data_IF_932080270709
#
_entry.id   IF_932080270709
#
_cell.length_a   1.000
_cell.length_b   1.000
_cell.length_c   1.000
_cell.angle_alpha   90.00
_cell.angle_beta   90.00
_cell.angle_gamma   90.00
#
_symmetry.space_group_name_H-M   'P 1'
#
loop_
_entity.id
_entity.type
_entity.pdbx_description
1 polymer ?
#
# COMPACT_ATOMS: atom_id res chain seq x y z
N UNK A 1 -38.85 14.33 1.42
CA UNK A 1 -38.34 12.65 1.44
C UNK A 1 -36.63 12.45 0.54
N UNK A 2 -36.67 13.09 -0.18
CA UNK A 2 -34.89 12.58 -0.79
C UNK A 2 -33.76 13.05 -0.04
N UNK A 3 -33.57 13.99 0.43
CA UNK A 3 -32.60 14.86 0.91
C UNK A 3 -32.07 14.08 2.48
N UNK A 4 -33.16 14.03 3.16
CA UNK A 4 -32.91 12.37 4.56
C UNK A 4 -32.84 11.15 3.92
N UNK A 5 -33.21 10.40 2.85
CA UNK A 5 -32.12 9.45 2.58
C UNK A 5 -31.04 9.58 2.36
N UNK A 6 -30.87 10.58 1.62
CA UNK A 6 -29.49 10.40 0.73
C UNK A 6 -28.34 10.34 2.15
N UNK A 7 -28.60 11.93 3.29
CA UNK A 7 -27.90 11.84 4.32
C UNK A 7 -27.53 10.42 5.14
N UNK A 8 -28.81 9.63 5.25
CA UNK A 8 -28.67 8.08 6.06
C UNK A 8 -28.12 7.37 5.54
N UNK A 9 -27.49 7.02 3.91
CA UNK A 9 -27.00 6.71 3.08
C UNK A 9 -25.62 6.63 3.42
N UNK A 10 -25.11 8.07 3.39
CA UNK A 10 -23.71 8.54 3.07
C UNK A 10 -23.08 8.27 5.09
N UNK A 11 -23.94 8.63 6.14
CA UNK A 11 -23.73 7.99 6.96
C UNK A 11 -23.19 6.84 7.35
N UNK A 12 -24.17 5.91 6.26
CA UNK A 12 -24.06 4.37 7.13
C UNK A 12 -22.71 3.95 6.33
N UNK A 13 -22.40 4.30 5.01
CA UNK A 13 -20.86 4.22 4.50
C UNK A 13 -19.70 4.60 4.97
N UNK A 14 -19.62 5.58 5.70
CA UNK A 14 -18.44 6.08 6.86
C UNK A 14 -18.60 5.55 7.81
N UNK A 15 -19.72 5.15 8.29
CA UNK A 15 -19.38 4.48 9.78
C UNK A 15 -19.48 2.59 9.62
N UNK A 16 -19.63 2.27 8.30
CA UNK A 16 -18.66 1.15 7.82
C UNK A 16 -17.47 1.01 7.82
N UNK A 17 -16.41 2.28 7.31
CA UNK A 17 -15.64 2.23 7.35
C UNK A 17 -14.97 2.16 8.68
N UNK A 18 -15.55 3.49 9.52
CA UNK A 18 -14.92 3.29 11.13
C UNK A 18 -14.77 2.02 11.37
N UNK A 19 -15.63 0.82 11.70
CA UNK A 19 -16.26 -0.01 12.07
C UNK A 19 -14.96 -1.10 11.54
N UNK A 20 -14.34 -1.17 10.32
CA UNK A 20 -13.45 -1.98 9.55
C UNK A 20 -12.18 -1.26 9.89
N UNK A 21 -12.19 -0.28 9.80
CA UNK A 21 -10.27 0.77 9.35
C UNK A 21 -10.34 1.74 11.29
N UNK A 22 -9.75 0.45 12.08
CA UNK A 22 -9.90 1.57 13.22
C UNK A 22 -7.89 1.59 13.57
N UNK A 23 -8.08 2.75 14.22
CA UNK A 23 -6.86 3.00 15.21
C UNK A 23 -7.36 2.34 17.14
N UNK A 24 -6.63 1.30 17.12
CA UNK A 24 -6.47 1.16 18.25
C UNK A 24 -5.23 1.64 18.96
N UNK A 25 -6.08 2.47 20.40
CA UNK A 25 -4.82 3.04 21.09
C UNK A 25 -3.96 2.32 21.92
N UNK A 26 -2.72 2.22 21.00
CA UNK A 26 -1.52 1.75 21.72
C UNK A 26 -0.85 2.75 22.22
N UNK A 27 -0.08 2.39 23.49
CA UNK A 27 1.43 3.68 23.32
C UNK A 27 2.06 4.06 22.39
N UNK A 28 2.00 5.11 22.48
CA UNK A 28 3.03 5.19 21.15
C UNK A 28 4.72 5.32 22.00
N UNK A 29 5.70 4.95 21.44
CA UNK A 29 7.20 5.55 21.72
C UNK A 29 7.69 6.79 21.94
N UNK A 30 8.08 7.69 22.81
CA UNK A 30 9.00 8.88 22.94
C UNK A 30 9.34 9.09 21.93
N UNK A 31 9.52 9.94 20.76
CA UNK A 31 10.68 10.00 19.53
C UNK A 31 11.43 11.36 20.06
N UNK A 32 12.39 10.52 19.72
CA UNK A 32 13.98 11.30 20.61
C UNK A 32 14.24 12.59 19.33
N UNK A 33 14.72 13.34 19.39
CA UNK A 33 15.56 14.51 18.47
C UNK A 33 16.13 13.85 17.73
N UNK A 34 17.03 12.59 17.69
CA UNK A 34 17.51 11.70 16.96
C UNK A 34 16.82 11.22 15.76
N UNK A 35 15.79 10.57 16.44
CA UNK A 35 14.58 9.71 15.56
C UNK A 35 13.93 11.15 14.61
N UNK A 36 13.82 11.99 15.23
CA UNK A 36 12.87 13.19 14.14
C UNK A 36 13.45 13.77 12.91
N UNK A 37 14.92 13.83 13.41
CA UNK A 37 15.71 14.87 12.08
C UNK A 37 15.97 13.60 11.31
N UNK A 38 16.42 12.45 12.03
CA UNK A 38 16.72 11.53 10.56
C UNK A 38 15.85 10.53 9.88
N UNK A 39 14.08 10.68 10.33
CA UNK A 39 12.69 10.48 9.83
C UNK A 39 12.40 11.78 8.91
N UNK A 40 12.73 13.15 9.05
CA UNK A 40 13.05 14.25 8.31
C UNK A 40 13.54 14.11 6.95
N UNK A 41 14.70 13.59 6.95
CA UNK A 41 15.87 13.67 6.29
C UNK A 41 15.61 12.54 5.30
N UNK A 42 14.55 11.51 5.97
CA UNK A 42 14.45 10.21 4.93
C UNK A 42 13.71 10.37 3.93
N UNK A 43 13.28 9.53 3.24
CA UNK A 43 12.88 9.69 1.47
C UNK A 43 11.24 8.28 1.92
N UNK A 44 10.65 8.99 3.48
CA UNK A 44 9.54 7.77 3.66
C UNK A 44 8.88 7.70 2.93
N UNK A 45 8.36 6.33 2.58
CA UNK A 45 7.88 6.00 1.64
C UNK A 45 7.03 4.22 1.89
N UNK A 46 5.24 4.29 1.50
CA UNK A 46 4.67 3.24 2.07
C UNK A 46 4.46 2.51 1.04
N UNK A 47 4.32 1.27 0.82
CA UNK A 47 4.28 0.35 -0.19
C UNK A 47 2.60 0.12 -0.37
N UNK A 48 1.50 0.30 0.31
CA UNK A 48 0.59 -0.25 0.57
C UNK A 48 -0.80 0.48 1.20
N UNK A 49 -1.56 1.25 0.89
CA UNK A 49 -3.01 1.65 1.40
C UNK A 49 -4.00 1.64 0.95
N UNK A 50 -5.32 1.29 0.85
CA UNK A 50 -6.33 1.06 0.59
C UNK A 50 -7.54 2.78 0.76
N UNK A 51 -6.80 3.46 1.23
CA UNK A 51 -7.43 4.60 1.19
C UNK A 51 -8.21 5.32 0.18
N UNK A 52 -8.56 4.89 -0.88
CA UNK A 52 -9.16 5.25 -2.70
C UNK A 52 -10.66 4.61 -2.36
N UNK A 53 -10.94 3.79 -1.54
CA UNK A 53 -11.60 2.39 -1.77
C UNK A 53 -13.45 3.29 -0.97
N UNK A 54 -13.01 3.98 0.11
CA UNK A 54 -13.98 4.39 1.14
C UNK A 54 -14.44 5.69 0.60
N UNK A 55 -13.80 6.51 0.12
CA UNK A 55 -14.20 7.66 -0.50
C UNK A 55 -14.73 8.90 -0.02
N UNK A 56 -13.92 8.66 1.38
CA UNK A 56 -13.73 10.26 1.88
C UNK A 56 -12.71 10.47 1.48
N UNK A 57 -12.60 12.05 1.20
CA UNK A 57 -12.09 12.88 0.51
C UNK A 57 -10.44 12.91 1.10
N UNK A 58 -9.46 12.05 -0.07
CA UNK A 58 -8.17 12.45 0.15
C UNK A 58 -7.72 13.73 0.89
N UNK A 59 -8.20 14.49 0.30
CA UNK A 59 -7.60 16.08 0.43
C UNK A 59 -8.20 16.79 1.81
N UNK A 60 -8.74 16.05 2.32
CA UNK A 60 -9.53 16.45 3.62
C UNK A 60 -9.16 15.76 5.58
N UNK A 61 -8.57 16.37 6.07
CA UNK A 61 -8.34 15.51 7.53
C UNK A 61 -9.43 14.76 7.94
N UNK A 62 -9.36 13.68 8.00
CA UNK A 62 -10.77 12.38 7.98
C UNK A 62 -10.67 12.65 9.59
N UNK A 63 -12.29 12.34 10.16
CA UNK A 63 -12.41 11.89 11.32
C UNK A 63 -12.15 10.28 11.92
N UNK A 64 -11.71 9.76 10.65
CA UNK A 64 -11.83 8.15 10.47
C UNK A 64 -10.66 7.77 9.57
N UNK A 65 -10.54 6.24 9.21
CA UNK A 65 -9.50 6.79 8.56
C UNK A 65 -8.04 6.67 9.06
N UNK A 66 -7.20 5.89 8.36
CA UNK A 66 -5.66 5.84 8.40
C UNK A 66 -4.66 6.62 7.64
N UNK A 67 -5.37 7.25 6.07
CA UNK A 67 -4.68 7.84 5.73
C UNK A 67 -5.44 8.91 5.11
N UNK A 68 -4.59 10.41 4.71
CA UNK A 68 -5.44 11.20 4.29
C UNK A 68 -4.68 12.15 3.50
N UNK A 69 -4.35 12.88 2.82
CA UNK A 69 -2.93 14.35 2.58
C UNK A 69 -2.25 14.84 3.77
N UNK A 70 -3.35 15.23 4.62
CA UNK A 70 -2.67 16.31 6.01
C UNK A 70 -2.02 15.05 6.90
N UNK A 71 -2.52 14.02 7.12
CA UNK A 71 -2.15 13.04 8.09
C UNK A 71 -0.96 12.73 7.47
N UNK A 72 -0.35 12.31 5.88
CA UNK A 72 0.99 11.96 5.21
C UNK A 72 1.77 13.57 5.21
N UNK A 73 1.36 14.44 5.17
CA UNK A 73 2.35 15.46 5.51
C UNK A 73 2.39 15.40 6.58
N UNK A 74 1.87 14.92 7.85
CA UNK A 74 2.35 15.68 9.16
C UNK A 74 3.20 14.20 9.27
N UNK A 75 2.93 13.27 8.52
CA UNK A 75 3.63 11.62 8.95
C UNK A 75 4.96 11.65 8.11
N UNK A 76 5.35 12.87 7.08
CA UNK A 76 6.82 12.65 6.22
C UNK A 76 6.57 12.20 5.52
N UNK A 77 5.41 11.89 5.15
CA UNK A 77 5.90 10.80 3.56
C UNK A 77 5.70 11.28 2.40
N UNK A 78 6.92 10.53 1.90
CA UNK A 78 7.57 11.02 0.24
C UNK A 78 6.40 10.69 -0.95
N UNK A 79 6.18 9.03 -0.45
CA UNK A 79 5.76 8.47 -1.38
C UNK A 79 4.38 7.68 -0.58
N UNK A 80 3.26 7.44 -1.27
CA UNK A 80 1.91 6.73 -1.33
C UNK A 80 1.98 5.96 -2.23
N UNK A 81 1.70 4.42 -2.02
CA UNK A 81 1.17 3.41 -2.63
C UNK A 81 -0.13 3.17 -3.03
N UNK A 82 -1.00 3.97 -3.37
CA UNK A 82 -2.33 3.48 -3.03
C UNK A 82 -2.87 2.11 -4.06
N UNK A 83 -2.84 1.01 -3.28
CA UNK A 83 -3.48 -0.22 -3.74
C UNK A 83 -5.35 -0.26 -3.64
N UNK A 84 -5.22 -1.02 -5.07
CA UNK A 84 -6.34 -1.11 -4.86
C UNK A 84 -7.26 -2.33 -5.41
N UNK A 85 -7.94 -2.60 -3.97
CA UNK A 85 -9.26 -4.52 -4.63
C UNK A 85 -10.34 -3.69 -5.58
N UNK A 86 -9.93 -5.04 -6.40
CA UNK A 86 -11.52 -4.53 -7.49
C UNK A 86 -12.83 -5.79 -7.09
N UNK A 87 -12.42 -6.51 -6.17
CA UNK A 87 -13.53 -7.54 -5.78
C UNK A 87 -13.39 -8.08 -3.90
N UNK A 88 -14.07 -8.02 -3.49
CA UNK A 88 -13.96 -8.94 -2.13
C UNK A 88 -15.01 -9.71 -1.77
N UNK A 89 -14.86 -10.67 -1.28
CA UNK A 89 -16.02 -11.88 -0.74
C UNK A 89 -16.52 -11.48 -0.01
N UNK A 90 -17.55 -11.49 -0.05
CA UNK A 90 -18.75 -11.84 1.42
C UNK A 90 -18.28 -13.06 2.19
N UNK A 91 -17.72 -12.26 3.83
CA UNK A 91 -17.35 -13.41 4.51
C UNK A 91 -16.28 -13.75 4.55
N UNK A 92 -15.18 -12.74 4.15
CA UNK A 92 -13.81 -13.15 3.47
C UNK A 92 -13.19 -13.59 5.00
N UNK A 93 -12.05 -14.66 4.83
CA UNK A 93 -11.55 -15.06 6.04
C UNK A 93 -9.84 -15.09 4.86
N UNK A 94 -9.02 -15.38 6.14
CA UNK A 94 -7.51 -15.54 5.78
C UNK A 94 -7.18 -17.45 5.59
N UNK A 95 -8.11 -17.95 5.39
CA UNK A 95 -8.37 -19.16 5.39
C UNK A 95 -8.52 -19.85 4.05
N UNK A 96 -9.54 -19.78 3.74
CA UNK A 96 -10.75 -20.31 2.44
C UNK A 96 -11.72 -19.03 2.01
N UNK A 97 -11.25 -18.88 0.14
CA UNK A 97 -12.71 -18.10 -0.01
C UNK A 97 -12.97 -18.37 -1.08
N UNK A 98 -13.96 -18.44 -1.27
CA UNK A 98 -14.59 -19.05 -3.00
C UNK A 98 -14.89 -18.00 -3.70
N UNK A 99 -14.91 -18.81 -5.21
CA UNK A 99 -15.36 -17.73 -6.56
C UNK A 99 -16.81 -17.55 -6.14
N UNK A 100 -17.26 -16.61 -6.73
CA UNK A 100 -18.76 -15.98 -7.26
C UNK A 100 -19.76 -15.89 -5.89
N UNK A 101 -18.91 -15.51 -4.52
CA UNK A 101 -19.79 -15.22 -3.29
C UNK A 101 -19.92 -13.60 -3.73
N UNK A 102 -21.07 -12.90 -2.99
CA UNK A 102 -21.32 -11.21 -3.50
C UNK A 102 -20.07 -10.52 -3.22
N UNK A 103 -19.82 -9.91 -3.52
CA UNK A 103 -18.88 -8.55 -3.33
C UNK A 103 -19.34 -7.34 -2.59
N UNK A 104 -18.66 -7.43 -1.64
CA UNK A 104 -18.60 -5.70 -0.47
C UNK A 104 -18.39 -5.06 -1.48
N UNK A 105 -17.49 -4.96 -2.18
CA UNK A 105 -17.23 -3.69 -2.48
C UNK A 105 -18.45 -3.23 -3.69
N UNK A 106 -19.40 -4.10 -4.35
CA UNK A 106 -20.58 -3.55 -4.97
C UNK A 106 -21.49 -3.15 -3.78
N UNK A 107 -21.69 -4.08 -2.28
CA UNK A 107 -22.71 -3.22 -1.50
C UNK A 107 -22.54 -2.21 -0.89
N UNK A 108 -21.35 -2.30 -0.60
CA UNK A 108 -20.97 -0.68 -0.40
C UNK A 108 -20.80 0.57 -1.36
N UNK A 109 -20.75 0.65 -2.34
CA UNK A 109 -21.01 1.15 -3.29
C UNK A 109 -21.85 1.22 -4.20
N UNK A 110 -23.52 0.75 -3.43
CA UNK A 110 -24.69 0.87 -2.95
C UNK A 110 -24.94 1.27 -2.23
N UNK A 111 -24.50 1.01 -0.93
CA UNK A 111 -24.95 1.88 0.29
C UNK A 111 -24.09 3.49 0.29
N UNK A 112 -23.38 3.77 -0.81
CA UNK A 112 -22.79 5.03 -0.79
C UNK A 112 -23.00 5.65 -2.32
N UNK A 113 -24.27 5.23 -3.12
CA UNK A 113 -24.80 5.46 -4.34
C UNK A 113 -23.47 5.74 -5.31
N UNK A 114 -22.46 5.48 -4.94
CA UNK A 114 -21.24 4.86 -6.40
C UNK A 114 -21.18 4.45 -7.64
N UNK A 115 -20.72 4.90 -8.87
CA UNK A 115 -21.05 4.63 -9.96
C UNK A 115 -20.40 3.10 -9.88
N UNK A 116 -19.33 2.73 -9.35
CA UNK A 116 -18.33 1.71 -9.10
C UNK A 116 -19.45 0.39 -8.41
N UNK A 117 -20.88 0.57 -8.05
CA UNK A 117 -21.56 -0.33 -7.97
C UNK A 117 -22.31 -1.03 -9.23
N UNK A 118 -22.21 -0.63 -9.79
CA UNK A 118 -22.47 -1.40 -10.90
C UNK A 118 -21.91 -1.30 -12.29
N UNK A 119 -20.76 -1.31 -11.82
CA UNK A 119 -19.15 -1.36 -13.06
C UNK A 119 -18.46 -2.91 -12.42
N UNK A 120 -18.07 -3.23 -13.26
CA UNK A 120 -17.01 -4.94 -13.12
C UNK A 120 -15.91 -4.33 -12.63
N UNK A 121 -14.92 -5.00 -12.65
CA UNK A 121 -13.46 -4.97 -11.60
C UNK A 121 -12.66 -4.11 -12.44
N UNK A 122 -12.66 -4.00 -13.90
CA UNK A 122 -11.69 -3.50 -14.60
C UNK A 122 -12.47 -1.85 -14.60
N UNK A 123 -13.73 -1.99 -14.76
CA UNK A 123 -13.80 -0.22 -14.77
C UNK A 123 -13.92 0.26 -13.31
N UNK A 124 -14.28 -0.63 -12.35
CA UNK A 124 -13.53 0.11 -10.93
C UNK A 124 -12.24 0.39 -11.27
N UNK A 125 -11.52 -0.28 -11.26
CA UNK A 125 -10.13 0.02 -11.11
C UNK A 125 -10.10 1.51 -12.05
N UNK A 126 -10.02 1.55 -13.07
CA UNK A 126 -10.70 2.95 -14.12
C UNK A 126 -11.01 4.03 -13.11
N UNK A 127 -12.08 4.07 -12.75
CA UNK A 127 -12.87 4.30 -12.34
C UNK A 127 -11.80 5.37 -11.10
N UNK A 128 -11.35 4.29 -10.05
CA UNK A 128 -9.82 4.52 -8.64
C UNK A 128 -8.90 5.72 -9.64
N UNK A 129 -8.64 5.39 -10.22
CA UNK A 129 -7.54 5.97 -11.13
C UNK A 129 -8.02 7.73 -11.68
N UNK A 130 -9.20 7.52 -11.70
CA UNK A 130 -9.96 9.04 -12.36
C UNK A 130 -10.06 9.48 -10.96
N UNK A 131 -10.01 8.80 -9.61
CA UNK A 131 -10.75 9.59 -8.52
C UNK A 131 -9.22 10.50 -7.93
N UNK A 132 -8.18 8.87 -8.45
CA UNK A 132 -6.70 9.73 -7.59
C UNK A 132 -6.50 10.51 -8.97
N UNK A 133 -6.60 10.81 -10.15
CA UNK A 133 -6.02 12.04 -11.26
C UNK A 133 -6.82 13.76 -10.85
N UNK A 134 -8.25 13.08 -10.11
CA UNK A 134 -8.91 14.70 -10.00
C UNK A 134 -8.45 15.21 -8.68
N UNK A 135 -7.70 14.33 -7.45
CA UNK A 135 -7.00 14.57 -6.07
C UNK A 135 -5.81 15.44 -6.70
N UNK A 136 -5.13 14.57 -7.48
CA UNK A 136 -3.93 15.28 -7.66
C UNK A 136 -4.02 16.89 -8.41
N UNK A 137 -5.31 16.66 -9.50
CA UNK A 137 -5.26 17.90 -9.85
C UNK A 137 -5.97 19.11 -9.06
N UNK A 138 -6.89 18.87 -7.84
CA UNK A 138 -7.00 19.70 -7.14
C UNK A 138 -6.51 19.71 -5.86
N UNK A 139 -5.42 19.08 -5.68
CA UNK A 139 -4.76 19.51 -4.45
C UNK A 139 -3.65 20.49 -4.50
N UNK A 140 -4.06 21.29 -5.20
CA UNK A 140 -2.65 22.63 -5.53
C UNK A 140 -1.21 22.50 -5.64
N UNK A 141 -0.90 21.15 -6.25
CA UNK A 141 0.73 20.54 -5.60
C UNK A 141 0.72 19.59 -4.63
N UNK A 142 -0.34 19.17 -4.12
CA UNK A 142 0.43 18.63 -2.71
C UNK A 142 0.49 17.40 -2.99
N UNK A 143 -0.22 16.98 -4.03
CA UNK A 143 0.18 15.51 -4.83
C UNK A 143 0.56 15.20 -5.78
N UNK A 144 1.28 14.66 -6.16
CA UNK A 144 1.88 14.08 -7.75
C UNK A 144 1.74 12.64 -7.82
N UNK A 145 1.10 12.52 -9.13
CA UNK A 145 1.23 10.74 -9.48
C UNK A 145 2.46 10.73 -10.28
N UNK A 146 2.93 9.43 -9.75
CA UNK A 146 3.79 8.86 -10.39
C UNK A 146 3.63 7.63 -11.32
N UNK A 147 4.20 7.89 -12.75
CA UNK A 147 3.91 6.91 -13.44
C UNK A 147 4.92 6.54 -13.65
N UNK A 148 6.62 7.13 -13.41
CA UNK A 148 7.66 7.18 -14.94
C UNK A 148 8.83 7.43 -13.68
N UNK A 149 9.99 6.98 -14.08
CA UNK A 149 11.16 7.02 -13.43
C UNK A 149 11.59 8.90 -13.40
N UNK A 150 11.10 9.81 -14.51
CA UNK A 150 11.43 10.83 -14.11
C UNK A 150 10.36 11.51 -13.59
N UNK A 151 9.11 10.88 -12.97
CA UNK A 151 7.86 11.56 -12.16
C UNK A 151 8.75 11.56 -10.53
N UNK A 152 9.39 10.09 -10.24
CA UNK A 152 10.04 9.90 -9.14
C UNK A 152 11.47 10.48 -8.71
N UNK A 153 12.10 10.98 -9.95
CA UNK A 153 13.20 11.67 -10.04
C UNK A 153 12.72 12.99 -9.70
N UNK A 154 11.89 13.80 -9.98
CA UNK A 154 11.55 14.81 -10.06
C UNK A 154 10.79 15.19 -8.44
N UNK A 155 10.30 14.34 -8.13
CA UNK A 155 9.80 14.13 -6.70
C UNK A 155 11.03 14.15 -5.54
N UNK A 156 12.37 13.03 -6.04
CA UNK A 156 13.33 13.02 -5.46
C UNK A 156 14.11 14.76 -5.00
N UNK A 157 13.81 15.41 -6.30
CA UNK A 157 14.57 16.62 -6.28
C UNK A 157 13.62 17.59 -5.71
N UNK A 158 12.73 17.93 -5.59
CA UNK A 158 11.52 18.54 -5.30
C UNK A 158 11.93 18.92 -3.25
N UNK A 159 11.79 17.27 -2.51
CA UNK A 159 12.21 16.76 -1.79
C UNK A 159 13.44 16.74 -1.09
N UNK A 160 14.55 17.10 -1.98
CA UNK A 160 16.10 17.74 -1.04
C UNK A 160 15.87 19.36 -1.73
N UNK A 161 15.73 19.66 -2.38
CA UNK A 161 14.94 21.57 -2.52
C UNK A 161 14.58 22.14 -1.30
N UNK A 162 13.34 21.15 -0.99
CA UNK A 162 12.79 21.79 0.35
C UNK A 162 13.79 22.09 1.49
N UNK A 163 13.47 22.95 2.05
CA UNK A 163 14.50 23.55 3.62
C UNK A 163 13.48 23.01 4.53
N UNK A 164 13.92 22.06 5.68
CA UNK A 164 13.69 21.57 6.35
C UNK A 164 13.16 22.62 7.31
N UNK A 165 11.81 22.78 6.79
CA UNK A 165 10.67 23.14 7.55
C UNK A 165 10.61 22.51 9.05
N UNK A 166 10.77 22.90 10.29
CA UNK A 166 10.27 22.61 11.32
C UNK A 166 8.83 21.99 11.32
N UNK A 167 8.18 21.21 12.21
CA UNK A 167 6.90 21.28 11.92
C UNK A 167 6.66 22.55 13.17
N UNK A 168 5.90 23.41 12.06
CA UNK A 168 4.85 24.56 12.65
C UNK A 168 3.85 23.75 12.77
N UNK A 169 3.50 24.23 14.02
CA UNK A 169 2.59 24.18 15.41
C UNK A 169 1.05 24.49 14.50
N UNK A 170 -0.01 24.36 14.26
CA UNK A 170 -1.19 24.24 13.06
C UNK A 170 -0.95 26.37 13.46
N UNK A 171 -1.23 26.75 12.60
CA UNK A 171 -1.43 28.52 12.27
C UNK A 171 -0.53 29.35 11.65
N UNK A 172 0.63 28.83 11.10
CA UNK A 172 1.89 30.13 10.98
C UNK A 172 1.75 29.73 9.05
N UNK A 173 0.71 30.50 8.25
CA UNK A 173 0.69 30.69 7.23
C UNK A 173 0.69 32.37 7.20
N UNK A 174 2.43 32.75 6.57
CA UNK A 174 2.69 34.24 6.07
C UNK A 174 2.04 34.14 4.46
N UNK A 175 2.42 35.31 3.90
CA UNK A 175 1.63 35.73 3.00
C UNK A 175 1.92 35.56 1.61
N UNK A 176 3.28 34.63 0.94
CA UNK A 176 3.55 34.15 -0.09
C UNK A 176 3.06 31.84 0.41
N UNK A 177 2.46 31.84 0.50
CA UNK A 177 2.24 30.47 0.41
C UNK A 177 3.38 29.83 -0.34
N UNK A 178 4.09 29.30 -0.43
CA UNK A 178 5.64 28.87 -0.91
C UNK A 178 4.63 27.46 -1.58
N UNK A 179 4.42 26.53 -2.38
CA UNK A 179 3.99 25.77 -3.12
C UNK A 179 4.44 24.41 -2.39
N UNK A 180 3.57 23.64 -1.93
CA UNK A 180 3.67 22.82 -1.04
C UNK A 180 5.11 21.62 -1.60
N UNK A 181 5.91 20.68 -0.77
CA UNK A 181 6.56 20.13 -1.54
C UNK A 181 5.65 18.77 -1.84
N UNK A 182 5.74 17.90 -2.50
CA UNK A 182 4.78 17.57 -3.19
C UNK A 182 5.11 15.56 -2.31
N UNK A 183 3.53 14.95 -2.34
CA UNK A 183 3.66 13.92 -1.90
C UNK A 183 3.32 12.96 -3.38
N UNK A 184 4.28 11.93 -3.43
CA UNK A 184 4.24 11.32 -4.87
C UNK A 184 2.68 9.95 -4.47
N UNK A 185 2.12 9.70 -5.38
CA UNK A 185 1.06 8.79 -5.28
C UNK A 185 1.04 8.05 -6.60
N UNK A 186 1.35 6.68 -6.29
CA UNK A 186 1.93 6.01 -7.15
C UNK A 186 0.22 4.78 -7.06
N UNK A 187 -0.59 3.91 -8.15
CA UNK A 187 -1.37 3.13 -8.27
C UNK A 187 -0.86 1.84 -8.44
N UNK A 188 -1.59 1.03 -7.21
CA UNK A 188 -1.29 -0.52 -7.44
C UNK A 188 -2.59 -0.96 -7.49
N UNK A 189 -2.87 -2.17 -8.11
CA UNK A 189 -3.54 -3.02 -8.22
C UNK A 189 -3.61 -4.16 -7.42
N UNK A 190 -4.53 -4.37 -6.21
CA UNK A 190 -4.26 -5.78 -5.09
C UNK A 190 -5.39 -6.93 -6.29
N UNK A 191 -4.71 -7.86 -6.96
CA UNK A 191 -5.14 -9.09 -7.63
C UNK A 191 -5.84 -8.69 -8.67
N UNK A 192 -5.04 -9.52 -9.68
CA UNK A 192 -5.70 -9.60 -11.43
C UNK A 192 -7.10 -9.97 -11.79
N UNK A 193 -7.91 -10.01 -10.77
CA UNK A 193 -9.26 -9.83 -10.90
C UNK A 193 -9.48 -8.37 -11.64
N UNK A 194 -9.09 -7.62 -11.43
CA UNK A 194 -9.08 -6.24 -12.11
C UNK A 194 -8.77 -6.03 -13.32
N UNK A 195 -8.02 -7.35 -14.09
CA UNK A 195 -8.27 -7.54 -15.80
C UNK A 195 -8.86 -8.68 -16.73
N UNK A 196 -10.14 -9.43 -15.35
CA UNK A 196 -11.01 -10.27 -16.01
C UNK A 196 -10.65 -11.33 -16.93
N UNK A 197 -9.60 -11.65 -16.55
CA UNK A 197 -8.96 -13.16 -17.68
C UNK A 197 -8.88 -12.03 -19.22
N UNK A 198 -8.41 -11.04 -19.38
CA UNK A 198 -8.28 -10.12 -21.05
C UNK A 198 -7.12 -9.70 -20.07
N UNK A 199 -6.40 -10.44 -21.66
CA UNK A 199 -4.57 -9.89 -21.41
C UNK A 199 -4.82 -8.45 -21.54
N UNK A 200 -5.59 -8.07 -22.87
CA UNK A 200 -5.66 -6.84 -23.20
C UNK A 200 -5.74 -5.56 -21.72
N UNK A 201 -6.63 -5.93 -21.28
CA UNK A 201 -6.95 -4.87 -19.57
C UNK A 201 -5.64 -4.24 -19.36
N UNK A 202 -4.43 -5.22 -19.09
CA UNK A 202 -3.03 -5.17 -18.63
C UNK A 202 -2.20 -3.54 -19.21
N UNK A 203 -2.51 -3.63 -20.31
CA UNK A 203 -2.16 -2.33 -21.09
C UNK A 203 -3.48 -0.93 -20.89
N UNK A 204 -4.39 -1.19 -20.65
CA UNK A 204 -5.38 -0.42 -20.45
C UNK A 204 -5.36 0.13 -19.26
N UNK A 205 -4.91 -0.80 -18.10
CA UNK A 205 -4.92 -0.66 -16.54
C UNK A 205 -3.11 0.62 -16.75
N UNK A 206 -2.15 0.34 -16.85
CA UNK A 206 -0.82 0.90 -17.32
C UNK A 206 -1.09 2.19 -17.52
N UNK A 207 -2.39 2.13 -19.36
CA UNK A 207 -2.27 3.57 -19.66
C UNK A 207 -3.09 4.61 -18.38
N UNK A 208 -4.12 3.63 -17.75
CA UNK A 208 -5.24 4.20 -16.75
C UNK A 208 -4.07 4.82 -15.16
N UNK A 209 -2.57 4.48 -15.25
CA UNK A 209 -1.76 5.02 -14.30
C UNK A 209 -1.00 4.00 -13.03
N UNK A 210 -1.70 2.87 -13.41
CA UNK A 210 -0.98 1.58 -12.35
C UNK A 210 0.57 1.34 -12.83
N UNK A 211 1.12 0.96 -11.87
CA UNK A 211 2.74 0.73 -11.82
C UNK A 211 2.74 -0.47 -11.20
N UNK A 212 1.79 -1.32 -9.98
CA UNK A 212 2.39 -2.11 -9.64
C UNK A 212 1.14 -3.17 -9.43
N UNK A 213 1.17 -4.22 -9.31
CA UNK A 213 0.03 -5.26 -9.80
C UNK A 213 0.48 -6.33 -9.31
N UNK A 214 -0.58 -7.28 -7.99
CA UNK A 214 -0.60 -8.14 -7.34
C UNK A 214 -1.84 -8.89 -8.54
N UNK A 215 -1.01 -10.43 -8.59
CA UNK A 215 -1.85 -11.36 -9.11
C UNK A 215 -2.99 -11.58 -8.85
N UNK A 216 -3.43 -12.42 -7.51
CA UNK A 216 -4.04 -12.58 -6.68
C UNK A 216 -4.89 -11.65 -5.40
N UNK A 217 -5.86 -11.92 -5.01
CA UNK A 217 -6.12 -11.29 -3.74
C UNK A 217 -6.76 -12.25 -2.47
N UNK A 218 -7.44 -12.10 -2.26
CA UNK A 218 -8.74 -13.13 -1.61
C UNK A 218 -9.60 -14.32 -2.13
N UNK A 219 -9.51 -14.31 -3.33
CA UNK A 219 -9.55 -15.79 -3.79
C UNK A 219 -8.72 -16.63 -5.00
N UNK A 220 -8.98 -17.63 -5.20
CA UNK A 220 -8.28 -18.25 -7.01
C UNK A 220 -8.71 -17.23 -7.92
N UNK A 221 -7.91 -16.90 -9.06
CA UNK A 221 -8.25 -16.44 -10.31
C UNK A 221 -7.73 -17.41 -11.61
N UNK A 222 -7.84 -16.60 -12.52
CA UNK A 222 -7.40 -17.61 -13.97
C UNK A 222 -5.71 -16.90 -13.51
N UNK A 223 -5.25 -15.93 -13.39
CA UNK A 223 -3.88 -15.47 -13.29
C UNK A 223 -3.18 -16.75 -12.13
N UNK A 224 -3.43 -16.61 -11.05
CA UNK A 224 -2.78 -17.16 -10.07
C UNK A 224 -3.53 -17.47 -8.45
N UNK A 225 -3.12 -18.49 -8.22
CA UNK A 225 -3.64 -18.94 -6.74
C UNK A 225 -3.40 -18.10 -5.60
N UNK A 226 -4.55 -17.97 -4.49
CA UNK A 226 -4.41 -17.28 -3.32
C UNK A 226 -4.50 -17.72 -2.33
N UNK A 227 -3.28 -17.22 -1.16
CA UNK A 227 -2.69 -17.65 -0.04
C UNK A 227 -4.63 -18.26 0.74
N UNK A 228 -5.89 -17.73 -0.14
CA UNK A 228 -6.86 -17.01 0.80
C UNK A 228 -7.52 -18.25 0.20
N UNK A 229 -7.20 -18.92 -1.35
CA UNK A 229 -7.91 -19.55 -2.50
C UNK A 229 -8.69 -20.60 -1.89
N UNK A 230 -9.42 -21.55 -2.39
CA UNK A 230 -9.38 -23.01 -2.08
C UNK A 230 -8.63 -23.77 -3.04
N UNK A 231 -7.75 -23.46 -3.95
CA UNK A 231 -6.80 -24.32 -4.73
C UNK A 231 -5.85 -24.29 -4.30
N UNK A 232 -5.83 -22.68 -3.68
CA UNK A 232 -4.43 -22.61 -3.64
C UNK A 232 -2.81 -22.59 -4.74
N UNK A 233 -3.23 -22.76 -5.71
CA UNK A 233 -2.59 -23.06 -6.95
C UNK A 233 -1.11 -22.63 -7.14
N UNK A 234 -0.65 -22.69 -8.09
CA UNK A 234 0.61 -21.70 -8.72
C UNK A 234 0.14 -21.28 -9.65
N UNK A 235 1.09 -20.37 -10.69
CA UNK A 235 0.94 -19.61 -11.85
C UNK A 235 0.09 -20.63 -12.92
N UNK A 236 -1.02 -19.67 -13.69
CA UNK A 236 -1.43 -20.51 -14.41
C UNK A 236 -0.42 -20.18 -15.94
N UNK A 237 -0.96 -20.87 -16.79
CA UNK A 237 -0.45 -20.06 -18.52
C UNK A 237 -0.74 -19.16 -19.03
N UNK A 238 -1.52 -18.07 -18.44
CA UNK A 238 -1.68 -16.74 -18.33
C UNK A 238 -1.49 -16.24 -17.67
N UNK A 239 -1.45 -16.60 -16.14
CA UNK A 239 -0.38 -15.28 -15.04
C UNK A 239 1.23 -15.31 -15.58
N UNK A 240 1.90 -16.99 -16.12
CA UNK A 240 3.19 -16.61 -16.47
C UNK A 240 3.69 -15.67 -17.87
N UNK A 241 2.42 -16.03 -18.44
CA UNK A 241 2.13 -14.25 -20.14
C UNK A 241 2.15 -13.02 -18.93
N UNK A 242 1.66 -12.89 -18.14
CA UNK A 242 1.16 -11.39 -17.69
C UNK A 242 1.94 -10.72 -17.01
N UNK A 243 3.00 -11.74 -16.52
CA UNK A 243 4.33 -11.35 -15.49
C UNK A 243 5.71 -10.92 -16.59
N UNK A 244 5.69 -11.80 -17.54
CA UNK A 244 6.35 -11.23 -18.56
C UNK A 244 6.04 -9.85 -19.41
N UNK A 245 4.50 -9.49 -19.77
CA UNK A 245 4.07 -8.21 -19.78
C UNK A 245 4.48 -7.31 -19.05
N UNK A 246 4.06 -7.51 -17.63
CA UNK A 246 4.19 -6.01 -16.22
C UNK A 246 6.04 -6.51 -16.89
N UNK A 247 7.20 -6.90 -16.86
CA UNK A 247 8.32 -6.35 -16.38
C UNK A 247 8.40 -5.80 -17.95
N UNK A 248 7.77 -6.20 -19.16
CA UNK A 248 7.98 -5.46 -20.26
C UNK A 248 7.62 -4.25 -20.24
N UNK A 249 6.57 -3.96 -19.91
CA UNK A 249 5.89 -2.84 -19.38
C UNK A 249 6.83 -1.68 -18.62
N UNK A 250 7.07 -2.12 -17.40
CA UNK A 250 7.40 -1.78 -16.49
C UNK A 250 6.39 -1.06 -15.25
N UNK A 251 6.14 -2.62 -14.90
CA UNK A 251 5.20 -2.80 -13.89
C UNK A 251 5.67 -3.55 -12.64
N UNK A 252 5.43 -3.01 -11.84
CA UNK A 252 6.01 -3.91 -10.71
C UNK A 252 5.13 -4.96 -10.40
N UNK A 253 5.50 -6.03 -10.11
CA UNK A 253 5.05 -7.31 -10.02
C UNK A 253 5.01 -7.59 -8.36
N UNK A 254 3.81 -7.58 -7.58
CA UNK A 254 3.42 -7.50 -6.75
C UNK A 254 3.23 -9.27 -6.14
N UNK A 255 3.98 -9.56 -4.68
CA UNK A 255 4.01 -10.55 -4.21
C UNK A 255 2.72 -11.31 -3.23
N UNK A 256 2.09 -10.03 -2.79
CA UNK A 256 1.32 -10.07 -1.44
C UNK A 256 -0.21 -11.00 -2.09
N UNK A 257 -0.82 -11.53 -0.97
CA UNK A 257 -1.82 -12.31 -1.05
C UNK A 257 -1.39 -13.92 -2.26
N UNK A 258 -0.44 -13.73 -3.02
CA UNK A 258 -0.40 -14.82 -3.55
C UNK A 258 -0.16 -16.29 -2.55
N UNK A 259 -0.50 -17.65 -3.07
CA UNK A 259 -0.86 -18.58 -2.65
C UNK A 259 1.04 -18.73 -2.55
N UNK A 260 1.74 -20.05 -1.69
CA UNK A 260 2.90 -20.24 -1.63
C UNK A 260 3.05 -20.89 -2.27
N UNK A 261 2.60 -21.51 -3.77
CA UNK A 261 2.90 -22.40 -4.37
C UNK A 261 3.40 -20.84 -5.99
N UNK A 262 2.13 -20.02 -5.80
CA UNK A 262 2.22 -18.83 -6.51
C UNK A 262 3.28 -18.00 -6.62
N UNK A 263 3.54 -17.75 -5.08
CA UNK A 263 5.23 -17.37 -4.96
C UNK A 263 6.32 -17.66 -5.37
N UNK A 264 6.10 -19.02 -5.54
CA UNK A 264 7.81 -19.85 -5.67
C UNK A 264 7.67 -20.09 -7.07
N UNK A 265 6.10 -19.68 -7.81
CA UNK A 265 6.53 -20.05 -9.37
C UNK A 265 6.89 -18.70 -10.17
N UNK A 266 6.16 -17.22 -9.16
CA UNK A 266 7.04 -16.11 -9.65
C UNK A 266 8.29 -16.20 -9.60
N UNK A 267 8.90 -15.99 -7.90
CA UNK A 267 10.17 -16.05 -8.38
C UNK A 267 11.43 -17.27 -8.92
N UNK A 268 10.34 -18.09 -10.08
CA UNK A 268 11.40 -18.94 -10.82
C UNK A 268 11.32 -18.03 -11.86
N UNK A 269 10.27 -17.24 -12.11
CA UNK A 269 10.72 -16.36 -13.66
C UNK A 269 10.75 -15.27 -14.33
N UNK A 270 11.03 -14.60 -12.71
CA UNK A 270 11.02 -12.94 -12.79
C UNK A 270 12.60 -13.13 -13.16
N UNK A 271 12.71 -11.66 -13.90
CA UNK A 271 14.15 -11.09 -14.20
C UNK A 271 14.35 -9.64 -13.50
N UNK A 272 13.51 -9.59 -12.80
CA UNK A 272 13.25 -8.10 -12.27
C UNK A 272 12.73 -8.06 -10.66
N UNK A 273 13.40 -6.72 -9.54
CA UNK A 273 12.84 -7.14 -8.32
C UNK A 273 11.53 -7.00 -8.47
N UNK A 274 11.24 -8.10 -7.56
CA UNK A 274 9.97 -7.83 -6.87
C UNK A 274 9.36 -7.62 -5.70
N UNK A 275 8.20 -7.21 -5.09
CA UNK A 275 7.91 -6.15 -4.05
C UNK A 275 6.51 -7.33 -3.82
N UNK A 276 6.87 -7.56 -2.18
CA UNK A 276 5.60 -8.31 -1.41
C UNK A 276 5.32 -6.91 -0.60
N UNK A 277 4.54 -6.10 -0.94
CA UNK A 277 3.66 -4.91 -0.47
C UNK A 277 3.46 -4.70 0.84
N UNK A 278 2.76 -5.85 1.48
CA UNK A 278 2.76 -5.79 2.78
C UNK A 278 2.02 -7.33 3.33
N UNK A 279 2.30 -7.23 4.41
CA UNK A 279 2.25 -9.03 5.05
C UNK A 279 3.00 -8.64 6.15
N UNK A 280 3.30 -10.34 6.86
CA UNK A 280 4.65 -10.49 7.75
C UNK A 280 5.26 -11.22 7.43
N UNK A 281 6.61 -11.62 8.35
CA UNK A 281 7.36 -12.95 8.29
C UNK A 281 7.12 -13.65 9.33
N UNK A 282 7.13 -15.51 8.98
CA UNK A 282 6.27 -16.33 9.69
C UNK A 282 7.94 -16.28 10.87
N UNK A 283 8.97 -16.13 10.59
CA UNK A 283 9.59 -15.73 11.92
C UNK A 283 9.99 -14.82 13.00
N UNK A 284 8.59 -14.13 13.16
CA UNK A 284 7.73 -13.07 14.23
C UNK A 284 6.69 -13.73 14.61
N UNK A 285 5.63 -13.57 13.64
CA UNK A 285 4.37 -14.43 13.40
C UNK A 285 4.05 -15.42 12.20
N UNK A 286 3.84 -16.43 13.18
CA UNK A 286 3.24 -17.63 12.17
C UNK A 286 1.98 -18.01 11.39
N UNK A 287 1.70 -17.47 10.48
CA UNK A 287 0.05 -18.12 9.92
C UNK A 287 0.49 -17.78 8.04
N UNK A 288 -0.31 -18.50 7.24
CA UNK A 288 -0.55 -18.30 6.08
C UNK A 288 -0.45 -17.50 5.42
N UNK A 289 -0.54 -15.83 5.87
CA UNK A 289 -0.63 -14.77 4.94
C UNK A 289 1.00 -13.91 5.22
N UNK A 290 2.03 -14.78 6.01
CA UNK A 290 3.38 -14.66 6.13
C UNK A 290 4.09 -15.36 5.27
N UNK A 291 5.17 -14.55 4.85
CA UNK A 291 6.43 -14.90 4.11
C UNK A 291 7.13 -16.29 5.03
N UNK A 292 7.51 -17.36 4.61
CA UNK A 292 8.79 -17.54 4.88
C UNK A 292 10.57 -17.28 4.74
N UNK A 293 11.15 -18.09 5.44
CA UNK A 293 12.47 -17.32 5.54
C UNK A 293 12.77 -17.50 3.63
N UNK A 294 12.36 -18.56 3.48
CA UNK A 294 13.00 -19.53 1.86
C UNK A 294 12.45 -17.76 0.89
N UNK A 295 11.00 -18.04 0.89
CA UNK A 295 10.76 -16.61 0.05
C UNK A 295 11.20 -15.25 0.27
N UNK A 296 11.67 -15.27 1.76
CA UNK A 296 12.16 -13.87 2.05
C UNK A 296 13.43 -13.69 1.13
N UNK A 297 14.25 -14.75 1.23
CA UNK A 297 15.53 -14.59 0.61
C UNK A 297 15.60 -14.94 -0.47
N UNK A 298 14.60 -15.48 -1.85
CA UNK A 298 14.89 -15.46 -2.60
C UNK A 298 14.16 -14.16 -3.19
N UNK A 299 13.07 -13.51 -2.53
CA UNK A 299 12.84 -12.10 -3.06
C UNK A 299 13.83 -11.03 -2.73
N UNK A 300 14.54 -11.35 -1.78
CA UNK A 300 15.83 -10.12 -1.85
C UNK A 300 16.56 -11.28 -2.66
N UNK A 301 17.11 -11.88 -3.24
CA UNK A 301 17.98 -12.50 -4.52
C UNK A 301 17.29 -11.60 -6.09
N UNK A 302 15.91 -10.90 -5.94
CA UNK A 302 15.61 -10.28 -7.34
C UNK A 302 16.46 -9.23 -6.57
N UNK A 303 16.52 -8.46 -5.57
CA UNK A 303 16.77 -7.40 -5.62
C UNK A 303 15.26 -6.59 -5.15
N UNK A 304 14.26 -7.88 -4.72
CA UNK A 304 13.21 -6.50 -4.12
C UNK A 304 12.95 -6.46 -3.11
N UNK A 305 12.15 -6.04 -2.33
CA UNK A 305 11.63 -5.74 -0.98
C UNK A 305 10.34 -6.76 -0.26
N UNK A 306 10.92 -6.24 0.87
CA UNK A 306 9.11 -6.88 1.70
C UNK A 306 8.84 -5.70 2.66
N UNK A 307 7.69 -5.73 2.34
CA UNK A 307 6.74 -4.70 2.86
C UNK A 307 6.26 -4.79 4.27
N UNK A 308 6.53 -4.43 5.63
CA UNK A 308 5.99 -5.31 6.92
C UNK A 308 4.25 -4.59 7.04
N UNK A 309 3.75 -4.88 7.46
CA UNK A 309 2.16 -5.04 7.59
C UNK A 309 2.02 -4.42 9.32
N UNK A 310 0.96 -3.25 9.21
CA UNK A 310 0.71 -2.43 10.84
C UNK A 310 -0.56 -3.38 11.67
N UNK A 311 -0.52 -4.96 11.62
CA UNK A 311 -2.12 -5.61 11.69
C UNK A 311 -1.68 -6.85 12.46
N UNK A 312 -2.38 -7.17 13.34
CA UNK A 312 -1.65 -8.52 14.51
C UNK A 312 -1.70 -9.84 13.64
N UNK A 313 -2.80 -9.87 12.20
CA UNK A 313 -2.30 -10.97 11.57
C UNK A 313 -0.76 -11.01 10.95
N UNK A 314 -0.39 -9.80 10.54
CA UNK A 314 0.75 -9.81 9.74
C UNK A 314 2.11 -9.78 11.18
N UNK A 315 1.96 -9.19 12.37
CA UNK A 315 2.93 -8.82 13.37
C UNK A 315 2.60 -9.30 14.42
N UNK A 316 1.58 -10.16 14.94
CA UNK A 316 1.26 -10.82 16.07
C UNK A 316 0.88 -8.87 17.14
N UNK A 317 0.73 -8.03 16.76
CA UNK A 317 0.22 -7.02 17.03
C UNK A 317 -0.23 -5.79 16.56
N UNK A 318 0.00 -4.31 17.15
CA UNK A 318 -0.36 -3.13 16.48
C UNK A 318 0.18 -2.34 16.76
N UNK A 319 1.33 -2.05 18.00
CA UNK A 319 2.43 -1.22 18.37
C UNK A 319 3.16 -0.77 17.51
N UNK A 320 4.03 -0.03 17.16
CA UNK A 320 5.05 0.78 16.75
C UNK A 320 6.24 -0.64 16.68
N UNK A 321 6.66 -1.10 17.94
CA UNK A 321 7.61 -1.66 18.64
C UNK A 321 7.30 -3.34 18.22
N UNK A 322 6.24 -3.60 17.92
CA UNK A 322 5.67 -5.60 17.29
C UNK A 322 5.80 -5.14 15.35
N UNK A 323 5.41 -3.92 14.91
CA UNK A 323 6.08 -3.76 13.27
C UNK A 323 7.98 -3.72 13.12
N UNK A 324 8.30 -2.72 14.32
CA UNK A 324 9.92 -2.57 14.39
C UNK A 324 10.74 -3.79 14.37
N UNK A 325 10.01 -4.98 14.99
CA UNK A 325 10.69 -6.27 15.41
C UNK A 325 10.34 -7.21 14.21
N UNK A 326 9.18 -6.99 13.63
CA UNK A 326 9.16 -7.38 12.34
C UNK A 326 10.19 -7.62 11.45
N UNK A 327 10.40 -5.87 11.04
CA UNK A 327 11.22 -5.38 10.00
C UNK A 327 12.83 -5.53 10.42
N UNK A 328 13.16 -5.85 11.58
CA UNK A 328 13.85 -6.42 12.46
C UNK A 328 14.73 -7.27 11.85
N UNK A 329 13.78 -8.80 11.80
CA UNK A 329 14.04 -9.73 11.49
C UNK A 329 14.35 -9.96 10.16
N UNK A 330 13.20 -9.25 8.75
CA UNK A 330 13.64 -9.66 7.66
C UNK A 330 15.61 -8.91 7.67
N UNK A 331 15.55 -7.56 7.96
CA UNK A 331 16.86 -7.35 7.88
C UNK A 331 18.12 -7.92 8.46
N UNK A 332 17.70 -8.53 9.69
CA UNK A 332 19.03 -9.80 10.14
C UNK A 332 19.04 -10.60 9.21
N UNK A 333 17.85 -11.48 8.11
CA UNK A 333 17.72 -12.28 7.67
C UNK A 333 18.54 -11.93 6.10
N UNK A 334 18.45 -10.69 5.54
CA UNK A 334 18.73 -10.82 4.42
C UNK A 334 19.11 -9.45 4.06
N UNK A 335 19.60 -8.21 4.85
CA UNK A 335 19.93 -7.25 4.70
C UNK A 335 19.05 -5.90 4.83
N UNK A 336 19.30 -4.85 4.94
CA UNK A 336 18.51 -3.92 5.57
C UNK A 336 17.67 -3.25 3.98
N UNK A 337 18.65 -3.46 2.84
CA UNK A 337 18.18 -3.31 1.54
C UNK A 337 17.06 -3.57 0.63
N UNK A 338 15.92 -4.97 1.54
CA UNK A 338 15.24 -6.32 1.14
C UNK A 338 14.16 -5.45 2.39
N UNK A 339 13.92 -4.69 3.42
CA UNK A 339 12.54 -4.35 4.45
C UNK A 339 12.48 -3.16 3.91
N UNK A 340 11.25 -2.82 4.08
CA UNK A 340 10.47 -1.14 3.52
C UNK A 340 9.29 -1.67 4.53
N UNK A 341 8.50 -0.55 4.36
CA UNK A 341 7.39 -0.13 5.01
C UNK A 341 5.89 -0.18 4.11
N UNK A 342 4.58 -1.48 4.73
CA UNK A 342 3.66 -1.74 4.05
C UNK A 342 2.57 -2.05 4.66
N UNK A 343 2.14 -0.59 4.92
CA UNK A 343 1.22 -0.45 6.19
C UNK A 343 -0.24 -1.11 6.11
N UNK A 344 -0.70 -1.67 5.40
CA UNK A 344 -2.50 -1.81 4.80
C UNK A 344 -3.21 -1.14 5.64
N UNK A 345 -2.97 0.45 5.09
CA UNK A 345 -3.48 1.32 5.81
C UNK A 345 -5.10 1.27 4.70
N UNK A 346 -6.19 1.68 5.88
CA UNK A 346 -7.54 1.46 5.63
C UNK A 346 -8.11 -0.02 4.55
N UNK A 347 -6.97 -0.89 4.83
CA UNK A 347 -7.47 -1.75 4.22
C UNK A 347 -8.30 -3.58 4.76
N UNK A 348 -8.82 -2.12 5.60
CA UNK A 348 -10.16 -3.09 6.17
C UNK A 348 -9.23 -3.78 7.77
N UNK A 349 -8.52 -3.54 8.31
CA UNK A 349 -7.48 -3.33 9.26
C UNK A 349 -7.74 -3.10 10.17
N UNK A 350 -7.55 -3.48 12.02
CA UNK A 350 -7.27 -2.47 12.71
C UNK A 350 -5.67 -2.43 12.99
N UNK A 351 -5.27 -0.88 13.39
CA UNK A 351 -3.56 -0.45 13.30
C UNK A 351 -3.53 0.30 14.83
N UNK A 352 -2.68 0.19 15.19
CA UNK A 352 -2.12 1.06 16.48
C UNK A 352 -1.97 2.76 15.90
N UNK A 353 -2.12 3.06 15.32
CA UNK A 353 -1.00 4.43 14.64
C UNK A 353 -1.62 4.82 13.12
N UNK A 354 -1.86 5.84 12.93
CA UNK A 354 -2.54 6.06 11.46
C UNK A 354 -1.09 6.62 10.69
N UNK A 355 -0.83 7.48 9.68
CA UNK A 355 0.16 7.81 8.64
C UNK A 355 0.78 8.69 9.65
N UNK A 356 0.24 9.41 10.34
CA UNK A 356 0.51 10.93 11.13
C UNK A 356 1.68 10.87 11.89
N UNK A 357 1.75 9.41 12.26
CA UNK A 357 2.37 9.31 13.70
C UNK A 357 3.47 8.21 13.32
N UNK A 358 4.01 8.32 11.88
CA UNK A 358 4.90 7.46 11.62
C UNK A 358 6.77 7.90 12.53
N UNK A 359 6.93 8.71 12.55
CA UNK A 359 7.76 9.26 13.63
C UNK A 359 7.87 8.14 14.42
N UNK A 360 7.31 7.82 15.39
CA UNK A 360 7.02 6.96 16.29
C UNK A 360 7.69 4.99 15.67
N UNK A 361 7.71 5.08 14.59
CA UNK A 361 7.96 3.91 14.12
C UNK A 361 9.27 4.03 14.15
N UNK A 362 9.66 4.89 13.54
CA UNK A 362 11.16 5.73 13.48
C UNK A 362 11.93 5.70 14.75
N UNK A 363 11.17 5.84 15.57
CA UNK A 363 11.67 5.50 17.37
C UNK A 363 11.80 4.22 17.14
N UNK A 364 11.05 3.69 17.09
CA UNK A 364 11.10 1.46 17.06
C UNK A 364 12.27 1.00 16.39
N UNK A 365 12.23 1.74 15.26
CA UNK A 365 13.14 0.96 14.63
C UNK A 365 14.37 0.76 14.79
N UNK A 366 14.92 2.37 15.59
CA UNK A 366 16.01 2.93 16.30
C UNK A 366 16.14 1.73 17.98
N UNK A 367 15.26 1.46 18.64
CA UNK A 367 15.05 1.20 19.64
C UNK A 367 15.25 -0.72 19.31
N UNK A 368 14.91 -1.23 18.07
CA UNK A 368 14.83 -2.68 17.57
C UNK A 368 16.41 -2.70 17.35
N UNK A 369 17.07 -1.78 17.37
CA UNK A 369 18.69 -1.85 17.28
C UNK A 369 19.28 -1.76 15.52
N UNK A 370 18.38 -1.17 14.80
CA UNK A 370 18.76 -0.75 13.48
C UNK A 370 19.58 0.39 13.53
N UNK A 371 20.86 1.03 13.07
CA UNK A 371 21.25 2.06 12.67
C UNK A 371 20.70 3.06 11.66
N UNK A 372 21.13 4.51 11.88
CA UNK A 372 20.59 5.57 10.85
C UNK A 372 20.18 5.19 9.61
N UNK A 373 21.61 4.75 8.99
CA UNK A 373 21.66 4.35 7.43
C UNK A 373 20.18 3.10 7.49
N UNK A 374 20.42 2.05 8.03
CA UNK A 374 19.48 0.90 8.17
C UNK A 374 18.06 1.64 7.97
N UNK A 375 17.97 2.39 8.98
CA UNK A 375 16.58 3.15 8.96
C UNK A 375 15.77 3.76 7.43
N UNK A 376 17.31 4.74 7.24
CA UNK A 376 16.80 5.30 5.90
C UNK A 376 16.32 4.36 4.84
N UNK A 377 17.24 3.30 4.65
CA UNK A 377 17.02 2.00 3.49
C UNK A 377 15.57 1.66 3.55
N UNK A 378 15.09 1.05 5.21
CA UNK A 378 13.85 1.09 5.27
C UNK A 378 12.34 1.79 4.82
N UNK A 379 12.70 3.14 5.63
CA UNK A 379 11.93 3.74 5.53
C UNK A 379 11.37 4.14 4.04
N UNK A 380 12.15 3.95 3.03
CA UNK A 380 11.96 4.29 1.47
C UNK A 380 12.85 4.52 0.70
N UNK A 381 14.23 4.30 1.11
CA UNK A 381 15.08 4.37 0.24
C UNK A 381 15.25 2.69 -0.53
N UNK A 382 15.06 1.74 -0.30
CA UNK A 382 14.43 0.66 -0.81
C UNK A 382 13.44 0.35 -1.94
N UNK A 383 12.29 1.48 -1.22
CA UNK A 383 11.37 1.55 -2.35
C UNK A 383 11.36 2.26 -3.63
N UNK A 384 12.70 3.25 -3.44
CA UNK A 384 12.74 4.48 -4.09
C UNK A 384 14.04 3.50 -5.34
N UNK A 385 14.56 2.47 -4.53
CA UNK A 385 15.57 1.98 -5.58
C UNK A 385 15.09 0.76 -6.14
N UNK A 386 13.52 0.42 -6.06
CA UNK A 386 12.51 -0.71 -6.97
C UNK A 386 12.54 0.02 -7.83
N UNK A 387 11.70 0.99 -7.23
CA UNK A 387 10.85 1.50 -8.54
C UNK A 387 11.64 2.47 -9.60
N UNK A 388 13.00 2.80 -9.15
CA UNK A 388 13.90 3.64 -10.31
C UNK A 388 14.34 2.23 -11.12
N UNK A 389 14.32 1.02 -10.79
CA UNK A 389 15.23 0.25 -11.51
C UNK A 389 14.00 -0.82 -12.08
N UNK A 390 12.77 -0.39 -12.06
CA UNK A 390 11.17 -1.29 -12.67
C UNK A 390 10.91 -0.47 -13.21
N UNK A 391 10.35 1.18 -13.16
CA UNK A 391 9.73 2.22 -13.90
C UNK A 391 9.85 1.95 -15.24
N UNK A 392 8.73 2.72 -16.31
CA UNK A 392 9.29 3.32 -17.37
C UNK A 392 10.33 4.24 -17.30
#
# INVERSE_FOLDING_TARGET
MGLTLVLGWLVLGLVLEGLINRIEPVPLPSVSEAARRLHAASFVADLHADSLLFGRDLLARGRQGHVDEPRLREGGVALQVFSLPTIVPLGVNIERNEAGSLDLLTLAGLARRSPTAWQGPFDRARHRAADLDGYVERSGGALRSIRTRDDLARLVADRRNATPRAPDGPGAAGPEAARPVPIGALLAIEGAHAMESDPANLARLFDAGYRMIGLAHFFDNDYAGSAHGVAKGGLTALGRRTIREMESLGVVVDLAHLSPAAIDDVLAIVTKPVVSSHGGVRGTCDNQRNLSDDQIRRIAATGGVVGIGYWATAVCGTRPEDVALAIAYVVRLVGAEHAALGSDYDGATTVGFDTSALPALTQALLDAGLDGDEVGQVLGGNVLRVLDRTLP
#
